data_IF_386895671701
#
_entry.id   IF_386895671701
#
_cell.length_a   1.000
_cell.length_b   1.000
_cell.length_c   1.000
_cell.angle_alpha   90.00
_cell.angle_beta   90.00
_cell.angle_gamma   90.00
#
_symmetry.space_group_name_H-M   'P 1'
#
loop_
_entity.id
_entity.type
_entity.pdbx_description
1 polymer ?
#
# COMPACT_ATOMS: atom_id res chain seq x y z
N UNK A 1 20.96 -10.60 0.73
CA UNK A 1 20.51 -11.16 -0.75
C UNK A 1 19.50 -10.25 -1.36
N UNK A 2 18.29 -9.81 -0.59
CA UNK A 2 17.24 -9.00 -0.94
C UNK A 2 17.68 -7.61 -1.29
N UNK A 3 18.70 -6.67 -1.18
CA UNK A 3 18.83 -5.76 -1.55
C UNK A 3 19.78 -5.97 -3.36
N UNK A 4 20.14 -7.09 -2.93
CA UNK A 4 21.18 -7.50 -4.36
C UNK A 4 20.07 -7.60 -5.50
N UNK A 5 19.49 -8.49 -5.30
CA UNK A 5 17.75 -8.92 -6.07
C UNK A 5 16.93 -7.56 -6.54
N UNK A 6 16.79 -6.28 -5.32
CA UNK A 6 16.37 -5.18 -5.69
C UNK A 6 16.95 -4.29 -6.73
N UNK A 7 18.66 -4.32 -6.55
CA UNK A 7 19.31 -3.52 -7.69
C UNK A 7 19.18 -3.55 -8.73
N UNK A 8 19.02 -5.22 -8.64
CA UNK A 8 18.87 -5.26 -10.43
C UNK A 8 17.68 -5.42 -10.68
N UNK A 9 16.46 -4.95 -9.80
CA UNK A 9 15.17 -5.01 -10.43
C UNK A 9 15.06 -3.13 -10.88
N UNK A 10 15.58 -2.67 -9.90
CA UNK A 10 15.87 -1.17 -10.10
C UNK A 10 16.28 -0.85 -11.55
N UNK A 11 17.44 -1.34 -12.01
CA UNK A 11 17.96 -1.23 -12.76
C UNK A 11 17.17 -1.58 -14.45
N UNK A 12 15.76 -2.45 -14.01
CA UNK A 12 14.84 -3.14 -15.12
C UNK A 12 13.42 -2.32 -15.37
N UNK A 13 13.36 -1.65 -13.98
CA UNK A 13 12.13 -0.95 -14.08
C UNK A 13 12.20 0.87 -14.40
N UNK A 14 11.25 1.24 -15.02
CA UNK A 14 11.40 2.75 -15.13
C UNK A 14 10.78 2.87 -13.54
N UNK A 15 10.30 2.69 -12.98
CA UNK A 15 9.89 3.09 -11.51
C UNK A 15 10.60 2.90 -10.35
N UNK A 16 9.62 2.50 -8.91
CA UNK A 16 10.53 2.18 -7.86
C UNK A 16 10.73 0.61 -7.56
N UNK A 17 11.15 0.11 -6.44
CA UNK A 17 11.52 -1.02 -5.75
C UNK A 17 11.09 -0.82 -4.46
N UNK A 18 10.73 -1.73 -3.89
CA UNK A 18 10.11 -1.52 -2.59
C UNK A 18 10.91 -2.96 -1.59
N UNK A 19 11.90 -2.45 -1.16
CA UNK A 19 12.29 -3.40 0.14
C UNK A 19 11.44 -3.08 1.22
N UNK A 20 11.20 -4.29 1.62
CA UNK A 20 10.39 -4.70 3.59
C UNK A 20 11.59 -5.12 4.16
N UNK A 21 11.17 -4.42 5.52
CA UNK A 21 12.01 -4.68 6.60
C UNK A 21 11.16 -5.79 7.22
N UNK A 22 12.94 -6.90 8.11
CA UNK A 22 12.06 -7.94 8.31
C UNK A 22 10.96 -7.66 9.16
N UNK A 23 9.84 -8.84 9.11
CA UNK A 23 8.73 -9.17 9.85
C UNK A 23 8.63 -9.04 11.08
N UNK A 24 9.99 -9.96 11.86
CA UNK A 24 10.22 -9.57 13.24
C UNK A 24 10.48 -8.42 13.85
N UNK A 25 10.71 -7.37 13.23
CA UNK A 25 10.69 -5.70 13.78
C UNK A 25 9.87 -4.94 13.81
N UNK A 26 8.07 -5.70 13.14
CA UNK A 26 6.79 -4.73 13.10
C UNK A 26 6.51 -3.65 14.20
N UNK A 27 7.28 -4.29 15.62
CA UNK A 27 6.57 -4.10 17.26
C UNK A 27 7.76 -2.99 17.12
N UNK A 28 9.08 -2.96 17.00
CA UNK A 28 10.44 -2.23 16.97
C UNK A 28 10.58 -1.13 16.16
N UNK A 29 10.13 0.17 16.44
CA UNK A 29 10.06 1.42 15.90
C UNK A 29 11.87 1.82 15.46
N UNK A 30 12.87 1.81 16.91
CA UNK A 30 13.62 1.53 16.36
C UNK A 30 15.18 0.76 15.77
N UNK A 31 14.65 -0.42 15.87
CA UNK A 31 15.15 -1.51 15.19
C UNK A 31 14.65 -1.25 13.77
N UNK A 32 13.18 -0.68 13.35
CA UNK A 32 12.92 -1.02 11.95
C UNK A 32 13.62 0.60 11.09
N UNK A 33 13.46 1.25 12.00
CA UNK A 33 14.50 2.57 11.61
C UNK A 33 15.98 2.01 11.21
N UNK A 34 16.80 2.08 12.47
CA UNK A 34 17.69 0.79 12.08
C UNK A 34 18.22 0.19 10.71
N UNK A 35 17.22 -0.38 10.64
CA UNK A 35 17.04 -1.82 9.17
C UNK A 35 17.16 -1.11 8.07
N UNK A 36 16.11 -0.08 8.05
CA UNK A 36 15.88 0.65 6.56
C UNK A 36 16.81 1.09 6.30
N UNK A 37 17.67 2.72 7.42
CA UNK A 37 18.60 3.01 7.20
C UNK A 37 19.87 2.41 6.40
N UNK A 38 20.34 0.87 6.84
CA UNK A 38 20.57 0.03 6.66
C UNK A 38 20.52 -0.96 5.32
N UNK A 39 19.19 -0.76 4.92
CA UNK A 39 18.93 -0.99 3.33
C UNK A 39 18.98 0.36 2.48
N UNK A 40 19.40 1.28 2.76
CA UNK A 40 19.45 2.68 2.01
C UNK A 40 20.95 2.43 1.75
N UNK A 41 21.50 2.76 2.58
CA UNK A 41 23.16 2.23 2.17
C UNK A 41 23.67 1.33 1.50
N UNK A 42 23.20 0.18 1.51
CA UNK A 42 23.43 -0.66 0.79
C UNK A 42 22.86 -1.08 -0.58
N UNK A 43 22.11 -0.36 -1.02
CA UNK A 43 21.62 -0.05 -2.45
C UNK A 43 22.60 1.39 -2.85
N UNK A 44 22.82 2.48 -1.91
CA UNK A 44 23.58 3.58 -2.45
C UNK A 44 24.91 2.77 -2.70
N UNK A 45 25.46 1.76 -2.04
CA UNK A 45 26.88 1.24 -2.39
C UNK A 45 27.05 0.23 -3.98
N UNK A 46 25.65 0.35 -4.53
CA UNK A 46 25.60 -0.94 -5.38
C UNK A 46 25.26 0.27 -6.56
N UNK A 47 25.16 1.94 -6.14
CA UNK A 47 24.90 2.55 -7.48
C UNK A 47 23.62 2.79 -7.35
N UNK A 48 22.76 2.50 -6.69
CA UNK A 48 20.92 3.09 -7.03
C UNK A 48 20.74 3.95 -5.47
N UNK A 49 20.10 4.78 -5.93
CA UNK A 49 19.42 6.14 -5.34
C UNK A 49 18.94 6.14 -4.75
N UNK A 50 18.45 6.48 -3.17
CA UNK A 50 17.54 5.96 -2.47
C UNK A 50 16.37 6.83 -3.12
N UNK A 51 15.86 7.25 -3.89
CA UNK A 51 14.47 7.84 -4.75
C UNK A 51 14.10 7.25 -5.74
N UNK A 52 15.19 5.44 -5.53
CA UNK A 52 14.50 4.59 -6.48
C UNK A 52 14.20 3.54 -5.65
N UNK A 53 14.14 3.52 -4.15
CA UNK A 53 13.96 2.48 -3.47
C UNK A 53 12.71 3.54 -2.73
N UNK A 54 11.50 2.36 -2.13
CA UNK A 54 10.30 2.24 -1.14
C UNK A 54 10.97 1.51 -0.18
N UNK A 55 10.83 1.58 0.90
CA UNK A 55 11.25 1.11 2.41
C UNK A 55 9.93 0.73 2.77
N UNK A 56 9.79 -0.78 2.81
CA UNK A 56 8.54 -1.26 3.10
C UNK A 56 8.15 -2.00 4.50
N UNK A 57 7.55 -1.07 5.18
CA UNK A 57 7.14 -1.26 6.62
C UNK A 57 5.61 -1.88 6.97
N UNK A 58 4.94 -3.04 7.69
CA UNK A 58 3.99 -3.07 8.85
C UNK A 58 3.14 -1.84 8.85
N UNK A 59 1.70 -1.73 8.72
CA UNK A 59 1.30 -0.88 9.04
C UNK A 59 0.86 -0.77 11.53
N UNK A 60 1.77 -1.42 11.41
CA UNK A 60 1.58 -1.83 13.24
C UNK A 60 1.77 -0.35 13.53
N UNK A 61 1.28 -0.06 14.83
CA UNK A 61 1.94 1.56 15.12
C UNK A 61 3.10 1.97 15.59
N UNK A 62 4.25 0.97 15.31
CA UNK A 62 5.50 1.42 15.87
C UNK A 62 5.68 1.32 14.19
N UNK A 63 5.73 0.48 13.37
CA UNK A 63 6.04 0.93 11.78
C UNK A 63 5.69 1.98 11.11
N UNK A 64 4.18 2.53 11.93
CA UNK A 64 3.80 3.99 11.41
C UNK A 64 4.57 5.23 11.71
N UNK A 65 5.43 4.91 13.32
CA UNK A 65 6.54 6.14 13.39
C UNK A 65 7.75 5.56 13.20
N UNK A 66 7.82 4.58 13.09
CA UNK A 66 9.75 4.39 12.26
C UNK A 66 9.44 5.13 10.73
N UNK A 67 7.85 5.06 10.01
CA UNK A 67 7.87 5.42 8.73
C UNK A 67 7.99 6.94 8.94
N UNK A 68 7.10 7.50 9.64
CA UNK A 68 7.18 8.87 10.28
C UNK A 68 9.22 9.89 10.32
N UNK A 69 9.23 8.73 11.15
CA UNK A 69 11.38 9.61 11.47
C UNK A 69 11.74 9.48 9.93
N UNK A 70 11.63 8.20 9.23
CA UNK A 70 12.49 8.07 8.19
C UNK A 70 11.99 9.24 6.76
N UNK A 71 10.74 9.11 6.53
CA UNK A 71 9.91 10.07 5.88
C UNK A 71 10.59 11.63 6.02
N UNK A 72 11.07 12.58 7.47
CA UNK A 72 11.72 13.44 7.56
C UNK A 72 13.12 13.22 7.06
N UNK A 73 13.88 12.15 6.83
CA UNK A 73 15.22 11.60 6.50
C UNK A 73 14.95 11.81 4.52
N UNK A 74 14.13 11.78 4.17
CA UNK A 74 13.53 11.72 2.67
C UNK A 74 14.19 10.17 2.29
N UNK A 75 13.70 9.18 3.13
CA UNK A 75 13.58 8.12 3.27
C UNK A 75 12.22 7.49 3.01
N UNK A 76 11.87 7.41 1.54
CA UNK A 76 10.07 7.33 1.04
C UNK A 76 9.74 5.63 2.00
N UNK A 77 8.54 5.53 2.11
CA UNK A 77 8.24 4.24 2.61
C UNK A 77 6.77 3.84 2.20
N UNK A 78 6.47 2.62 1.84
CA UNK A 78 5.23 2.17 1.60
C UNK A 78 4.86 0.97 3.13
N UNK A 79 3.93 1.49 3.29
CA UNK A 79 3.33 0.89 4.49
C UNK A 79 2.36 -0.12 4.47
N UNK A 80 2.17 -1.18 4.19
CA UNK A 80 1.66 -2.87 4.23
C UNK A 80 0.81 -3.05 5.27
N UNK A 81 0.64 -4.33 5.36
CA UNK A 81 -0.30 -4.96 6.06
C UNK A 81 -1.64 -4.17 6.48
N UNK A 82 -2.03 -3.50 5.93
CA UNK A 82 -3.07 -2.11 6.45
C UNK A 82 -4.35 -2.81 5.63
N UNK A 83 -5.08 -2.46 6.86
CA UNK A 83 -6.72 -3.78 6.89
C UNK A 83 -7.77 -2.85 7.28
N UNK A 84 -7.54 -1.48 8.09
CA UNK A 84 -8.27 -0.54 8.69
C UNK A 84 -8.29 0.62 8.33
N UNK A 85 -9.48 1.60 8.33
CA UNK A 85 -9.37 3.09 8.50
C UNK A 85 -8.54 3.38 9.48
N UNK A 86 -8.20 3.26 10.54
CA UNK A 86 -7.68 3.65 11.18
C UNK A 86 -6.20 3.39 11.00
N UNK A 87 -5.70 2.89 10.59
CA UNK A 87 -4.22 2.37 9.64
C UNK A 87 -3.78 3.51 8.92
N UNK A 88 -4.85 4.17 8.22
CA UNK A 88 -4.70 4.47 7.09
C UNK A 88 -4.75 6.11 7.12
N UNK A 89 -5.74 6.52 8.38
CA UNK A 89 -5.44 7.77 9.07
C UNK A 89 -3.38 7.95 9.78
N UNK A 90 -3.56 6.94 10.61
CA UNK A 90 -2.52 7.01 11.12
C UNK A 90 -0.83 7.00 9.95
N UNK A 91 -1.47 6.17 9.26
CA UNK A 91 -0.64 6.44 7.78
C UNK A 91 -0.20 8.15 7.34
N UNK A 92 -1.57 8.37 7.14
CA UNK A 92 -1.22 9.62 6.35
C UNK A 92 -0.90 11.10 7.49
N UNK A 93 -1.11 10.59 8.99
CA UNK A 93 -0.34 11.54 9.76
C UNK A 93 1.12 11.62 10.04
N UNK A 94 1.06 9.90 9.69
CA UNK A 94 2.69 10.36 9.46
C UNK A 94 3.15 10.67 8.21
N UNK A 95 2.81 11.13 7.35
CA UNK A 95 3.12 11.52 5.69
C UNK A 95 3.57 10.37 5.19
N UNK A 96 3.19 9.39 5.15
CA UNK A 96 3.80 8.36 4.54
C UNK A 96 3.60 8.57 3.25
N UNK A 97 4.73 7.85 2.53
CA UNK A 97 4.62 8.21 0.76
C UNK A 97 3.72 7.50 0.36
N UNK A 98 3.50 6.15 -0.14
CA UNK A 98 2.69 5.48 -0.11
C UNK A 98 2.50 4.13 0.61
N UNK A 99 1.06 3.66 0.68
CA UNK A 99 -0.04 2.71 1.64
C UNK A 99 -0.10 1.57 0.65
N UNK A 100 -0.21 0.37 1.36
CA UNK A 100 -0.95 -0.58 0.63
C UNK A 100 -1.54 -1.30 1.33
N UNK A 101 -3.19 -1.22 1.52
CA UNK A 101 -4.17 -1.60 1.05
C UNK A 101 -4.98 -2.74 0.98
N UNK A 102 -4.79 -4.09 2.26
CA UNK A 102 -5.14 -5.45 1.00
C UNK A 102 -6.80 -5.65 0.98
N UNK A 103 -6.77 -6.03 -0.38
CA UNK A 103 -8.25 -6.26 -0.53
C UNK A 103 -8.36 -7.85 -0.29
N UNK A 104 -7.83 -8.40 -1.13
CA UNK A 104 -8.75 -10.18 -0.93
C UNK A 104 -8.27 -10.63 0.52
N UNK A 105 -7.23 -10.62 0.90
CA UNK A 105 -7.12 -10.78 2.82
C UNK A 105 -7.99 -10.43 3.39
N UNK A 106 -8.88 -8.97 2.95
CA UNK A 106 -10.28 -8.28 4.01
C UNK A 106 -11.67 -9.24 3.61
N UNK A 107 -11.34 -9.86 2.09
CA UNK A 107 -12.53 -10.45 1.16
C UNK A 107 -12.69 -11.76 1.90
N UNK A 108 -11.88 -12.43 2.08
CA UNK A 108 -11.02 -13.93 2.82
C UNK A 108 -11.54 -13.74 3.88
N UNK A 109 -11.66 -13.25 5.13
CA UNK A 109 -11.74 -13.25 6.28
C UNK A 109 -13.64 -13.04 5.79
N UNK A 110 -13.98 -11.88 5.64
CA UNK A 110 -15.72 -11.65 5.71
C UNK A 110 -16.11 -13.18 4.56
N UNK A 111 -15.97 -13.44 4.12
CA UNK A 111 -15.79 -14.49 3.02
C UNK A 111 -16.04 -15.97 4.67
N UNK A 112 -15.13 -15.82 5.16
CA UNK A 112 -14.99 -17.13 6.68
C UNK A 112 -16.09 -16.49 7.48
N UNK A 113 -16.39 -15.65 7.84
CA UNK A 113 -17.00 -14.46 9.03
C UNK A 113 -18.52 -15.05 8.63
N UNK A 114 -18.54 -14.43 7.36
CA UNK A 114 -20.10 -14.46 6.86
C UNK A 114 -20.79 -16.50 6.18
N UNK A 115 -19.56 -16.67 6.15
CA UNK A 115 -20.18 -18.44 5.36
C UNK A 115 -20.62 -17.76 3.97
N UNK A 116 -19.92 -16.88 3.34
CA UNK A 116 -19.85 -16.85 1.90
C UNK A 116 -18.91 -17.09 1.19
N UNK A 117 -19.12 -18.08 -0.50
CA UNK A 117 -18.23 -17.71 -0.77
C UNK A 117 -17.99 -17.20 -2.24
N UNK A 118 -18.56 -15.96 -2.37
CA UNK A 118 -18.43 -14.62 -3.31
C UNK A 118 -19.04 -13.62 -2.73
N UNK A 119 -18.08 -12.41 -3.42
CA UNK A 119 -19.39 -11.09 -3.26
C UNK A 119 -19.10 -10.50 -4.68
N UNK A 120 -20.47 -9.76 -5.00
CA UNK A 120 -20.00 -8.72 -6.03
C UNK A 120 -19.09 -8.01 -5.88
N UNK A 121 -18.32 -7.69 -7.11
CA UNK A 121 -17.05 -6.57 -7.08
C UNK A 121 -17.74 -4.90 -6.27
N UNK A 122 -18.84 -4.57 -6.16
CA UNK A 122 -19.00 -3.35 -5.48
C UNK A 122 -19.81 -3.54 -4.11
N UNK A 123 -19.84 -4.88 -3.54
CA UNK A 123 -20.14 -5.63 -2.20
C UNK A 123 -18.86 -6.03 -1.41
N UNK A 124 -18.05 -6.15 -2.45
CA UNK A 124 -16.63 -6.81 -1.57
C UNK A 124 -16.57 -6.11 -0.38
N UNK A 125 -16.10 -6.17 0.89
CA UNK A 125 -15.70 -5.52 1.58
C UNK A 125 -14.15 -5.35 1.39
N UNK A 126 -13.03 -6.01 0.44
CA UNK A 126 -11.60 -5.60 0.23
C UNK A 126 -11.74 -4.23 -0.42
N UNK A 127 -12.82 -4.32 -1.60
CA UNK A 127 -13.11 -3.35 -2.52
C UNK A 127 -13.64 -1.99 -1.59
N UNK A 128 -14.54 -2.00 -1.00
CA UNK A 128 -14.68 -0.80 0.22
C UNK A 128 -13.92 -0.72 0.60
N UNK A 129 -13.28 -1.08 1.26
CA UNK A 129 -12.34 -0.52 2.16
C UNK A 129 -11.20 0.39 1.50
N UNK A 130 -10.57 -0.22 0.58
CA UNK A 130 -9.80 0.61 -0.42
C UNK A 130 -10.50 1.92 -0.69
N UNK A 131 -11.50 1.63 -1.46
CA UNK A 131 -12.55 2.71 -2.23
C UNK A 131 -12.62 4.05 -0.89
N UNK A 132 -12.88 3.98 0.41
CA UNK A 132 -13.18 4.46 1.36
C UNK A 132 -11.78 5.01 1.72
N UNK A 133 -10.80 4.31 1.99
CA UNK A 133 -9.26 5.11 2.21
C UNK A 133 -9.18 5.88 1.15
N UNK A 134 -9.54 5.53 0.00
CA UNK A 134 -8.61 6.50 -1.47
C UNK A 134 -10.02 8.12 -1.76
N UNK A 135 -10.97 7.21 -0.82
CA UNK A 135 -12.12 8.73 -0.79
C UNK A 135 -11.40 9.45 0.10
N UNK A 136 -11.58 9.33 1.18
CA UNK A 136 -10.40 9.49 2.70
C UNK A 136 -9.72 10.50 2.15
N UNK A 137 -8.65 10.00 1.58
CA UNK A 137 -7.34 10.68 1.21
C UNK A 137 -7.76 11.66 0.25
N UNK A 138 -8.45 11.48 -0.78
CA UNK A 138 -8.50 12.74 -1.74
C UNK A 138 -9.35 13.84 -1.52
N UNK A 139 -10.27 13.29 -0.73
CA UNK A 139 -10.96 14.71 -0.57
C UNK A 139 -10.64 15.56 0.66
N UNK A 140 -9.77 14.83 1.34
CA UNK A 140 -8.89 15.61 2.47
C UNK A 140 -7.24 16.34 2.05
N UNK A 141 -6.96 16.37 0.60
CA UNK A 141 -5.95 16.41 0.22
C UNK A 141 -4.86 15.91 0.33
N UNK A 142 -4.50 14.44 1.40
CA UNK A 142 -3.74 13.80 1.51
C UNK A 142 -2.95 13.23 -0.34
N UNK A 143 -1.60 13.53 0.12
CA UNK A 143 -0.94 13.39 -0.74
C UNK A 143 -0.26 12.04 -0.93
N UNK A 144 -0.50 11.32 0.22
CA UNK A 144 0.03 9.42 0.00
C UNK A 144 -0.76 9.07 -0.84
N UNK A 145 0.26 8.10 -1.52
CA UNK A 145 -0.34 7.03 -2.73
C UNK A 145 -1.05 5.92 -1.90
N UNK A 146 -2.38 5.65 -2.55
CA UNK A 146 -2.61 4.46 -1.94
C UNK A 146 -2.82 3.43 -3.28
N UNK A 147 -2.07 2.13 -3.03
CA UNK A 147 -1.63 1.15 -3.93
C UNK A 147 -2.84 -0.25 -3.44
N UNK A 148 -4.04 -0.46 -3.79
CA UNK A 148 -4.81 -1.41 -3.74
C UNK A 148 -3.69 -2.72 -4.18
N UNK A 149 -3.89 -3.68 -2.90
CA UNK A 149 -2.89 -4.72 -3.03
C UNK A 149 -3.83 -6.25 -2.94
N UNK A 150 -3.43 -7.32 -3.21
CA UNK A 150 -3.28 -8.31 -2.60
C UNK A 150 -4.53 -9.55 -3.21
N UNK A 151 -5.07 -9.14 -4.61
CA UNK A 151 -6.44 -9.63 -5.18
C UNK A 151 -6.42 -10.65 -5.74
N UNK A 152 -7.66 -11.11 -5.73
CA UNK A 152 -8.18 -12.49 -5.28
C UNK A 152 -8.88 -12.55 -6.82
N UNK A 153 -9.40 -11.64 -7.73
CA UNK A 153 -9.97 -11.86 -9.09
C UNK A 153 -9.56 -10.32 -9.86
N UNK A 154 -9.92 -10.56 -10.97
CA UNK A 154 -9.95 -9.59 -12.46
C UNK A 154 -11.11 -8.28 -11.77
N UNK A 155 -12.32 -8.75 -11.38
CA UNK A 155 -13.17 -8.08 -11.00
C UNK A 155 -13.26 -7.03 -9.98
N UNK A 156 -12.04 -7.49 -8.77
CA UNK A 156 -11.62 -6.58 -7.59
C UNK A 156 -10.62 -5.44 -8.43
N UNK A 157 -9.72 -5.70 -9.25
CA UNK A 157 -8.65 -4.85 -10.07
C UNK A 157 -9.70 -4.53 -10.84
N UNK A 158 -10.33 -4.44 -11.94
CA UNK A 158 -11.44 -3.84 -12.11
C UNK A 158 -12.45 -2.66 -11.43
N UNK A 159 -12.95 -3.06 -10.16
CA UNK A 159 -13.80 -2.37 -9.39
C UNK A 159 -12.85 -1.34 -8.79
N UNK A 160 -11.46 -1.30 -9.08
CA UNK A 160 -10.27 -0.15 -8.21
C UNK A 160 -9.92 0.78 -9.15
N UNK A 161 -10.32 0.91 -10.68
CA UNK A 161 -9.79 1.04 -11.68
C UNK A 161 -9.80 2.72 -11.46
N UNK A 162 -8.94 3.92 -11.52
CA UNK A 162 -9.08 4.81 -11.25
C UNK A 162 -8.28 5.39 -9.88
N UNK A 163 -7.98 4.01 -9.43
CA UNK A 163 -6.77 4.11 -7.69
C UNK A 163 -5.50 4.48 -8.11
N UNK A 164 -4.76 4.90 -7.19
CA UNK A 164 -3.59 6.16 -7.68
C UNK A 164 -2.21 4.93 -8.62
N UNK A 165 -2.55 3.78 -7.79
CA UNK A 165 -1.22 2.46 -7.95
C UNK A 165 -2.61 0.83 -7.55
N UNK A 166 -1.95 0.02 -8.79
CA UNK A 166 -2.52 -1.17 -8.23
C UNK A 166 -1.29 -2.28 -8.33
N UNK A 167 -1.16 -3.06 -7.43
CA UNK A 167 -0.01 -4.32 -6.97
C UNK A 167 -0.92 -5.49 -7.92
N UNK A 168 -0.55 -5.85 -9.13
CA UNK A 168 -1.71 -6.72 -9.86
C UNK A 168 0.13 -7.89 -10.13
N UNK A 169 -0.73 -9.01 -9.63
CA UNK A 169 0.38 -10.54 -10.43
C UNK A 169 0.27 -10.50 -11.30
N UNK A 170 1.39 -11.57 -12.17
CA UNK A 170 1.78 -11.20 -13.81
C UNK A 170 0.16 -12.09 -14.21
N UNK A 171 -0.11 -12.93 -13.28
CA UNK A 171 -0.98 -14.10 -14.28
C UNK A 171 -2.84 -13.28 -14.51
N UNK A 172 -2.96 -12.04 -13.74
CA UNK A 172 -3.67 -11.25 -13.41
C UNK A 172 -3.27 -10.18 -15.00
N UNK A 173 -2.76 -10.11 -15.25
CA UNK A 173 -1.71 -8.77 -15.89
C UNK A 173 -2.06 -9.38 -17.44
N UNK A 174 -2.23 -10.78 -17.35
CA UNK A 174 -2.20 -11.77 -18.81
C UNK A 174 -3.40 -12.05 -19.16
N UNK A 175 -4.31 -12.21 -18.11
CA UNK A 175 -5.89 -12.63 -18.23
C UNK A 175 -6.47 -10.91 -18.31
N UNK A 176 -5.77 -9.66 -18.05
CA UNK A 176 -6.18 -8.87 -18.33
C UNK A 176 -6.21 -7.51 -19.85
N UNK A 177 -4.98 -8.44 -20.11
CA UNK A 177 -4.52 -8.58 -21.36
C UNK A 177 -5.14 -9.00 -22.73
N UNK A 178 -6.17 -10.01 -22.69
CA UNK A 178 -7.03 -10.45 -23.61
C UNK A 178 -8.09 -10.14 -23.17
N UNK A 179 -8.06 -9.32 -22.11
CA UNK A 179 -9.72 -8.60 -21.89
C UNK A 179 -10.24 -7.62 -22.94
N UNK A 180 -10.80 -7.76 -23.67
CA UNK A 180 -11.26 -6.42 -25.03
C UNK A 180 -12.43 -5.50 -24.43
N UNK A 181 -13.11 -6.00 -23.19
CA UNK A 181 -14.21 -5.19 -22.73
C UNK A 181 -14.24 -4.17 -22.33
N UNK A 182 -14.70 -2.97 -22.19
CA UNK A 182 -14.57 -1.75 -21.90
C UNK A 182 -14.15 -1.64 -20.16
N UNK A 183 -13.17 -0.89 -19.80
CA UNK A 183 -13.12 -0.53 -18.33
C UNK A 183 -13.18 1.10 -18.23
N UNK A 184 -14.43 1.04 -17.31
CA UNK A 184 -14.72 2.46 -17.14
C UNK A 184 -13.72 2.70 -15.81
N UNK A 185 -13.58 4.22 -15.71
CA UNK A 185 -12.97 4.88 -14.63
C UNK A 185 -13.92 4.59 -13.50
N UNK A 186 -13.51 4.16 -12.04
CA UNK A 186 -14.35 3.65 -11.35
C UNK A 186 -13.78 5.09 -10.06
N UNK A 187 -12.90 5.03 -9.67
CA UNK A 187 -11.97 5.97 -8.84
C UNK A 187 -11.87 7.52 -9.70
N UNK A 188 -11.64 8.53 -9.01
CA UNK A 188 -10.87 10.21 -9.51
C UNK A 188 -10.92 10.59 -8.17
N UNK A 189 -10.15 11.71 -8.10
CA UNK A 189 -9.76 12.65 -7.00
C UNK A 189 -11.44 13.21 -7.18
N UNK A 190 -12.17 13.97 -8.36
CA UNK A 190 -12.88 14.58 -8.41
C UNK A 190 -13.98 14.15 -7.67
N UNK A 191 -14.21 13.56 -7.51
CA UNK A 191 -15.86 12.33 -7.49
C UNK A 191 -15.33 11.72 -5.65
N UNK A 192 -14.59 11.64 -5.10
CA UNK A 192 -14.03 11.39 -3.72
C UNK A 192 -14.71 11.72 -2.51
N UNK A 193 -15.36 11.30 -2.21
CA UNK A 193 -16.08 11.94 -1.03
C UNK A 193 -16.17 11.11 0.18
N UNK A 194 -15.18 11.97 1.26
CA UNK A 194 -14.91 11.17 2.64
C UNK A 194 -15.53 11.90 3.70
N UNK A 195 -15.23 11.23 4.87
CA UNK A 195 -15.25 11.82 6.46
C UNK A 195 -14.07 13.29 6.63
N UNK A 196 -14.46 14.13 7.84
CA UNK A 196 -13.09 14.91 8.28
C UNK A 196 -12.26 14.64 8.78
N UNK A 197 -10.64 14.71 8.58
CA UNK A 197 -9.81 14.63 9.34
C UNK A 197 -9.91 14.05 10.65
N UNK A 198 -9.78 12.89 11.07
CA UNK A 198 -9.42 12.10 12.61
C UNK A 198 -8.33 12.12 13.32
N UNK A 199 -7.95 12.91 14.17
CA UNK A 199 -6.73 12.51 14.69
C UNK A 199 -6.22 11.30 15.60
N UNK A 200 -5.34 10.24 15.24
CA UNK A 200 -5.41 9.51 15.74
C UNK A 200 -3.79 9.20 16.82
N UNK A 201 -4.22 8.41 17.75
CA UNK A 201 -3.29 8.07 18.74
C UNK A 201 -3.10 6.18 19.00
N UNK A 202 -1.68 6.02 19.98
CA UNK A 202 -1.66 4.77 20.21
C UNK A 202 -2.94 3.89 20.79
N UNK A 203 -3.53 4.82 21.74
CA UNK A 203 -4.67 4.15 21.82
C UNK A 203 -5.95 4.21 20.90
N UNK A 204 -6.23 4.78 19.97
CA UNK A 204 -7.37 4.19 19.14
C UNK A 204 -6.95 3.24 17.96
#
# INVERSE_FOLDING_TARGET
>A
LTVAMGAELAALVPGRVSTEVDACLSFDAEASVARARAIIDEYEKRGVNKGQVLIKLASTWEGIRAAEILQTEGIDCNLTLLFSMAQAVACADAKSFLISPFVGRITDWYKKAEGRDHYAPDEDPGVKSVRAIYDYYKSNNIPTIVMGASFRSVDQIKALAGCDNLTISPNYLDEMGNDTSMLPRVLSPENASGVAPVAMDEAT
#
